data_IF_747173721885
#
_entry.id   IF_747173721885
#
_cell.length_a   1.000
_cell.length_b   1.000
_cell.length_c   1.000
_cell.angle_alpha   90.00
_cell.angle_beta   90.00
_cell.angle_gamma   90.00
#
_symmetry.space_group_name_H-M   'P 1'
#
loop_
_entity.id
_entity.type
_entity.pdbx_description
1 polymer ?
#
# COMPACT_ATOMS: atom_id res chain seq x y z
N UNK A 1 -24.96 18.89 -42.51
CA UNK A 1 -23.92 18.53 -42.83
C UNK A 1 -23.77 18.26 -40.92
N UNK A 2 -23.74 17.19 -40.86
CA UNK A 2 -23.40 16.07 -39.09
C UNK A 2 -22.71 16.76 -38.36
N UNK A 3 -22.37 17.97 -37.37
CA UNK A 3 -21.47 17.98 -36.58
C UNK A 3 -21.32 16.87 -35.35
N UNK A 4 -20.30 15.76 -35.51
CA UNK A 4 -20.25 15.00 -34.55
C UNK A 4 -20.21 15.84 -33.10
N UNK A 5 -21.09 15.56 -32.28
CA UNK A 5 -20.76 15.88 -30.63
C UNK A 5 -19.91 14.72 -30.34
N UNK A 6 -18.92 15.14 -30.10
CA UNK A 6 -17.61 13.59 -29.29
C UNK A 6 -17.95 14.52 -27.66
N UNK A 7 -18.82 13.68 -27.38
CA UNK A 7 -18.99 13.09 -25.75
C UNK A 7 -17.54 12.12 -25.28
N UNK A 8 -16.84 12.78 -24.78
CA UNK A 8 -15.91 12.35 -23.89
C UNK A 8 -16.55 11.45 -22.72
N UNK A 9 -16.80 10.36 -22.83
CA UNK A 9 -16.44 9.74 -21.89
C UNK A 9 -15.93 9.34 -20.64
N UNK A 10 -16.30 10.26 -19.62
CA UNK A 10 -15.05 9.94 -18.19
C UNK A 10 -16.54 9.11 -17.94
N UNK A 11 -15.43 7.99 -17.58
CA UNK A 11 -16.00 6.50 -16.84
C UNK A 11 -15.40 6.91 -15.21
N UNK A 12 -16.32 7.48 -14.69
CA UNK A 12 -16.81 7.80 -13.06
C UNK A 12 -16.89 6.38 -12.75
N UNK A 13 -15.82 5.54 -12.36
CA UNK A 13 -16.59 4.46 -11.64
C UNK A 13 -16.89 5.04 -10.44
N UNK A 14 -18.04 4.47 -10.21
CA UNK A 14 -18.99 4.95 -9.08
C UNK A 14 -18.26 4.69 -7.82
N UNK A 15 -18.54 6.02 -7.10
CA UNK A 15 -18.30 6.00 -5.31
C UNK A 15 -19.42 4.97 -5.02
N UNK A 16 -19.41 4.33 -4.62
CA UNK A 16 -19.82 3.12 -3.62
C UNK A 16 -19.24 4.11 -1.88
N UNK A 17 -20.30 4.89 -1.80
CA UNK A 17 -19.73 5.17 -0.26
C UNK A 17 -20.17 3.98 0.54
N UNK A 18 -18.90 3.39 0.44
CA UNK A 18 -18.33 2.49 1.61
C UNK A 18 -18.22 3.44 2.76
N UNK A 19 -19.31 3.49 4.11
CA UNK A 19 -18.86 4.44 5.01
C UNK A 19 -17.99 3.25 6.00
N UNK A 20 -16.84 3.30 5.22
CA UNK A 20 -15.83 3.08 5.82
C UNK A 20 -15.34 3.01 7.15
N UNK A 21 -14.83 2.93 8.03
CA UNK A 21 -14.78 3.41 9.48
C UNK A 21 -12.91 3.55 9.25
N UNK A 22 -12.93 5.14 9.67
CA UNK A 22 -11.58 5.67 9.57
C UNK A 22 -10.71 5.10 10.15
N UNK A 23 -9.40 4.84 9.78
CA UNK A 23 -8.17 3.73 10.42
C UNK A 23 -7.99 4.52 11.96
N UNK A 24 -7.07 4.07 12.83
CA UNK A 24 -7.08 4.92 13.98
C UNK A 24 -5.74 4.50 13.97
N UNK A 25 -4.82 5.45 14.80
CA UNK A 25 -3.77 6.04 14.86
C UNK A 25 -2.92 5.35 16.05
N UNK A 26 -2.05 5.19 16.75
CA UNK A 26 -0.86 5.14 15.94
C UNK A 26 -0.09 4.09 15.05
N UNK A 27 0.38 4.60 13.95
CA UNK A 27 0.55 3.55 12.57
C UNK A 27 2.18 3.25 12.63
N UNK A 28 2.04 2.11 12.31
CA UNK A 28 3.68 1.02 12.18
C UNK A 28 3.88 1.43 10.15
N UNK A 29 4.71 1.84 10.00
CA UNK A 29 5.05 1.61 8.63
C UNK A 29 6.45 1.08 8.16
N UNK A 30 5.87 -0.19 7.60
CA UNK A 30 7.45 -1.04 6.87
C UNK A 30 7.72 -1.06 5.63
N UNK A 31 9.09 -1.65 5.00
CA UNK A 31 8.81 -2.12 3.68
C UNK A 31 8.31 -3.78 3.76
N UNK A 32 7.99 -3.93 2.32
CA UNK A 32 8.65 -5.12 2.29
C UNK A 32 8.94 -5.82 0.63
N UNK A 33 10.28 -5.91 0.84
CA UNK A 33 11.16 -6.14 -0.41
C UNK A 33 12.32 -4.73 -0.39
N UNK A 34 12.26 -3.85 0.67
CA UNK A 34 13.00 -3.10 0.97
C UNK A 34 13.65 -2.32 0.14
N UNK A 35 12.46 -1.68 -0.54
CA UNK A 35 12.72 -0.49 -1.49
C UNK A 35 12.81 1.00 -0.28
N UNK A 36 13.14 2.15 -1.04
CA UNK A 36 13.41 2.89 -0.38
C UNK A 36 11.91 3.80 -0.12
N UNK A 37 11.03 3.24 -0.95
CA UNK A 37 9.53 3.99 -1.07
C UNK A 37 8.76 4.14 0.15
N UNK A 38 9.80 3.15 0.85
CA UNK A 38 9.20 3.48 2.79
C UNK A 38 9.45 4.68 2.96
N UNK A 39 10.33 5.12 3.04
CA UNK A 39 10.78 6.65 3.62
C UNK A 39 10.19 7.77 2.90
N UNK A 40 9.98 7.36 1.52
CA UNK A 40 8.88 8.23 0.64
C UNK A 40 7.58 8.64 1.26
N UNK A 41 6.69 6.98 2.04
CA UNK A 41 5.60 7.19 2.31
C UNK A 41 5.81 7.39 4.26
N UNK A 42 6.65 7.25 4.80
CA UNK A 42 7.15 8.13 5.93
C UNK A 42 6.74 9.80 6.03
N UNK A 43 7.81 10.17 4.41
CA UNK A 43 7.73 11.64 4.60
C UNK A 43 6.06 12.08 4.14
N UNK A 44 5.31 11.74 3.63
CA UNK A 44 3.77 11.43 3.30
C UNK A 44 2.79 11.58 4.72
N UNK A 45 3.32 10.78 5.52
CA UNK A 45 2.52 10.60 6.80
C UNK A 45 2.47 11.36 7.27
N UNK A 46 4.18 11.91 7.59
CA UNK A 46 4.89 12.85 8.97
C UNK A 46 4.08 14.40 8.44
N UNK A 47 3.92 14.74 7.14
CA UNK A 47 3.44 15.96 6.29
C UNK A 47 1.61 16.18 6.49
N UNK A 48 1.13 15.11 6.77
CA UNK A 48 -0.38 14.48 7.03
C UNK A 48 -0.81 14.49 8.61
N UNK A 49 0.71 14.85 9.10
CA UNK A 49 0.17 14.61 10.87
C UNK A 49 -0.45 13.46 11.12
N UNK A 50 0.14 12.49 10.89
CA UNK A 50 -0.14 11.04 10.99
C UNK A 50 0.64 10.11 12.01
N UNK A 51 -0.12 10.40 12.93
CA UNK A 51 1.00 9.70 14.38
C UNK A 51 1.38 8.24 14.23
N UNK A 52 2.85 8.28 14.37
CA UNK A 52 3.45 6.52 14.35
C UNK A 52 4.58 6.57 14.35
N UNK A 53 5.35 5.49 14.16
CA UNK A 53 6.55 5.09 13.74
C UNK A 53 6.83 4.48 12.11
N UNK A 54 8.07 4.53 11.73
CA UNK A 54 8.45 4.09 10.62
C UNK A 54 9.95 2.60 11.39
N UNK A 55 9.52 1.83 10.74
CA UNK A 55 10.60 0.63 11.14
C UNK A 55 10.90 0.05 9.93
N UNK A 56 11.43 0.30 9.18
CA UNK A 56 12.23 -0.37 7.41
C UNK A 56 12.14 -2.17 7.72
N UNK A 57 12.47 -2.44 8.69
CA UNK A 57 12.71 -4.02 9.08
C UNK A 57 11.68 -4.07 10.13
N UNK A 58 10.54 -3.71 10.00
CA UNK A 58 9.42 -3.77 11.36
C UNK A 58 9.31 -5.86 11.92
N UNK A 59 9.09 -5.98 13.00
CA UNK A 59 9.01 -7.48 14.10
C UNK A 59 7.16 -7.79 14.09
N UNK A 60 7.14 -8.57 14.48
CA UNK A 60 5.91 -8.88 14.85
C UNK A 60 5.61 -8.27 16.43
N UNK A 61 6.97 -8.25 16.90
CA UNK A 61 7.24 -7.48 18.49
C UNK A 61 7.06 -6.18 18.47
N UNK A 62 6.64 -5.34 17.23
CA UNK A 62 6.55 -3.84 16.94
C UNK A 62 5.20 -3.83 16.50
N UNK A 63 4.36 -4.61 17.05
CA UNK A 63 3.06 -4.35 16.62
C UNK A 63 2.58 -3.68 17.85
N UNK A 64 3.11 -3.99 19.14
CA UNK A 64 2.89 -3.48 20.40
C UNK A 64 2.10 -2.18 20.73
N UNK A 65 0.86 -1.90 20.87
CA UNK A 65 -0.08 -0.73 20.78
C UNK A 65 -0.38 0.24 19.47
N UNK A 66 -0.06 -0.45 18.46
CA UNK A 66 -0.29 -0.34 16.89
C UNK A 66 -1.37 -0.47 16.63
N UNK A 67 -2.22 0.52 15.82
CA UNK A 67 -3.59 0.83 15.41
C UNK A 67 -3.98 0.36 14.33
N UNK A 68 -2.96 0.60 13.39
CA UNK A 68 -2.58 0.36 12.00
C UNK A 68 -1.32 0.14 11.33
N UNK A 69 -1.22 -1.06 10.57
CA UNK A 69 -0.25 -1.47 9.57
C UNK A 69 -0.35 -1.04 8.31
N UNK A 70 0.88 0.14 7.89
CA UNK A 70 1.08 0.45 6.68
C UNK A 70 2.26 -0.19 6.04
N UNK A 71 2.01 -1.03 5.26
CA UNK A 71 3.09 -1.87 4.12
C UNK A 71 3.19 -1.74 2.93
N UNK A 72 4.79 -1.02 2.56
CA UNK A 72 5.18 -0.73 1.62
C UNK A 72 5.60 -1.61 0.65
N UNK A 73 5.28 -2.30 -0.49
CA UNK A 73 5.91 -2.99 -1.25
C UNK A 73 6.23 -2.97 -2.09
N UNK A 74 7.98 -3.44 -2.74
CA UNK A 74 8.51 -3.16 -3.88
C UNK A 74 10.00 -4.06 -3.54
N UNK A 75 10.32 -4.84 -4.37
CA UNK A 75 11.66 -5.74 -4.09
C UNK A 75 12.81 -4.43 -4.52
N UNK A 76 14.42 -4.48 -3.54
CA UNK A 76 14.96 -4.15 -3.96
C UNK A 76 16.21 -4.55 -3.85
N UNK A 77 16.98 -5.32 -4.95
CA UNK A 77 18.31 -6.00 -4.55
C UNK A 77 18.98 -5.46 -3.51
N UNK A 78 19.57 -3.74 -3.70
CA UNK A 78 20.57 -2.96 -3.17
C UNK A 78 19.95 -2.49 -1.73
N UNK A 79 18.79 -3.15 -1.19
CA UNK A 79 17.42 -2.89 0.46
C UNK A 79 18.18 -4.52 0.79
N UNK A 80 17.97 -4.89 0.10
CA UNK A 80 17.96 -6.33 0.62
C UNK A 80 19.30 -6.99 1.49
N UNK A 81 20.66 -6.64 -0.02
CA UNK A 81 21.74 -6.68 0.28
C UNK A 81 22.78 -5.76 1.31
N UNK A 82 21.76 -4.36 1.63
CA UNK A 82 21.98 -3.03 2.75
C UNK A 82 21.42 -3.92 4.14
N UNK A 83 20.69 -4.80 4.00
CA UNK A 83 19.79 -5.63 5.42
C UNK A 83 20.35 -6.57 5.88
N UNK A 84 21.19 -7.32 4.79
CA UNK A 84 21.84 -8.36 4.91
C UNK A 84 20.79 -9.75 4.64
N UNK A 85 19.99 -10.05 4.40
CA UNK A 85 19.14 -10.79 4.02
C UNK A 85 18.41 -11.26 2.78
N UNK A 86 18.08 -12.33 2.54
CA UNK A 86 17.49 -13.00 1.22
C UNK A 86 16.58 -12.50 0.71
N UNK A 87 15.82 -12.76 -0.48
CA UNK A 87 14.58 -12.53 -0.88
C UNK A 87 13.52 -13.40 0.36
N UNK A 88 13.93 -14.49 0.51
CA UNK A 88 13.17 -15.39 1.20
C UNK A 88 12.53 -15.49 2.47
N UNK A 89 14.32 -14.33 3.32
CA UNK A 89 14.02 -14.08 4.48
C UNK A 89 13.16 -13.08 4.63
N UNK A 90 13.09 -11.97 3.64
CA UNK A 90 12.10 -11.07 3.56
C UNK A 90 10.50 -11.57 3.29
N UNK A 91 10.38 -12.69 2.40
CA UNK A 91 9.21 -12.69 2.12
C UNK A 91 8.57 -13.66 3.80
N UNK A 92 9.52 -14.49 4.48
CA UNK A 92 8.65 -14.62 5.33
C UNK A 92 8.89 -13.99 6.66
N UNK A 93 9.83 -12.80 6.40
CA UNK A 93 9.42 -12.10 7.64
C UNK A 93 7.85 -10.99 6.90
N UNK A 94 7.50 -10.89 6.01
CA UNK A 94 6.28 -10.00 5.84
C UNK A 94 5.38 -11.28 5.40
N UNK A 95 5.58 -12.41 5.44
CA UNK A 95 4.25 -13.28 6.31
C UNK A 95 4.28 -12.95 8.07
N UNK A 96 4.68 -13.34 8.52
CA UNK A 96 5.02 -13.24 9.75
C UNK A 96 4.35 -11.74 10.05
N UNK A 97 4.28 -10.87 9.48
CA UNK A 97 3.85 -9.19 9.78
C UNK A 97 2.32 -9.31 9.56
N UNK A 98 2.19 -9.90 8.25
CA UNK A 98 0.90 -9.75 7.73
C UNK A 98 -0.14 -10.94 8.69
N UNK A 99 0.47 -12.18 9.23
CA UNK A 99 -0.35 -13.07 10.05
C UNK A 99 -0.76 -12.70 11.32
N UNK A 100 0.74 -11.98 11.91
CA UNK A 100 0.37 -11.29 13.32
C UNK A 100 -0.78 -9.70 13.36
N UNK A 101 -0.57 -8.81 12.26
CA UNK A 101 -1.55 -8.00 12.34
C UNK A 101 -2.87 -8.46 12.27
N UNK A 102 -3.36 -9.75 11.90
CA UNK A 102 -4.39 -10.59 11.30
C UNK A 102 -4.82 -11.20 13.18
N UNK A 103 -4.10 -11.83 13.36
CA UNK A 103 -4.46 -12.52 14.98
C UNK A 103 -4.47 -11.24 15.50
N UNK A 104 -3.90 -9.85 15.70
CA UNK A 104 -4.24 -8.84 16.93
C UNK A 104 -5.73 -8.47 16.00
N UNK A 105 -6.04 -8.21 14.77
CA UNK A 105 -7.18 -7.18 14.59
C UNK A 105 -6.41 -5.75 13.83
N UNK A 106 -5.58 -5.83 13.46
CA UNK A 106 -4.69 -4.55 13.49
C UNK A 106 -4.81 -4.56 11.66
N UNK A 107 -5.88 -3.51 11.08
CA UNK A 107 -5.90 -2.98 9.74
C UNK A 107 -4.42 -3.26 8.98
N UNK A 108 -4.46 -3.43 7.52
CA UNK A 108 -3.11 -3.51 7.05
C UNK A 108 -4.00 -2.43 6.08
N UNK A 109 -3.26 -1.33 5.52
CA UNK A 109 -2.66 -0.35 4.29
C UNK A 109 -1.72 -1.02 3.80
N UNK A 110 -2.27 -0.95 1.70
CA UNK A 110 -0.88 -0.95 1.31
C UNK A 110 -0.82 0.34 0.60
N UNK A 111 0.72 0.72 0.44
CA UNK A 111 0.90 1.72 -0.17
C UNK A 111 1.94 1.32 -1.30
N UNK A 112 1.24 1.64 -2.52
CA UNK A 112 1.86 0.90 -3.87
C UNK A 112 2.31 2.23 -4.48
N UNK A 113 3.45 2.86 -4.17
CA UNK A 113 3.73 4.59 -4.38
C UNK A 113 5.04 3.82 -5.49
N UNK A 114 5.71 3.04 -5.74
CA UNK A 114 6.58 2.70 -6.36
C UNK A 114 6.76 2.47 -7.75
N UNK A 115 5.22 2.70 -8.59
CA UNK A 115 4.58 2.79 -9.81
C UNK A 115 5.36 1.47 -10.25
N UNK A 116 5.71 1.30 -11.79
CA UNK A 116 5.58 0.34 -12.72
C UNK A 116 7.39 -0.54 -12.48
N UNK A 117 8.39 0.28 -11.88
CA UNK A 117 9.34 -0.04 -11.13
C UNK A 117 9.35 -1.09 -10.09
N UNK A 118 8.02 -1.24 -9.44
CA UNK A 118 8.23 -2.42 -8.01
C UNK A 118 6.82 -3.26 -8.57
N UNK A 119 6.53 -3.23 -9.79
CA UNK A 119 5.67 -4.45 -10.34
C UNK A 119 6.20 -5.20 -11.49
N UNK A 120 6.06 -6.66 -10.99
CA UNK A 120 6.58 -8.11 -12.18
C UNK A 120 7.67 -8.67 -11.41
N UNK A 121 8.17 -9.65 -11.56
CA UNK A 121 8.88 -10.26 -11.20
C UNK A 121 8.46 -10.68 -9.94
N UNK A 122 10.03 -10.06 -9.18
CA UNK A 122 10.32 -10.83 -7.39
C UNK A 122 9.34 -9.37 -7.05
N UNK A 123 9.31 -8.27 -6.81
CA UNK A 123 7.71 -7.38 -6.37
C UNK A 123 6.76 -8.17 -6.68
N UNK A 124 6.20 -8.74 -7.47
CA UNK A 124 4.63 -8.84 -7.77
C UNK A 124 4.26 -10.17 -6.31
N UNK A 125 5.34 -11.15 -5.42
CA UNK A 125 4.72 -11.78 -4.74
C UNK A 125 4.94 -11.26 -3.44
N UNK A 126 5.45 -10.11 -2.86
CA UNK A 126 5.02 -8.91 -1.89
C UNK A 126 4.19 -7.95 -2.07
N UNK A 127 3.69 -7.50 -3.65
CA UNK A 127 2.41 -7.00 -3.70
C UNK A 127 1.01 -7.61 -3.60
N UNK A 128 1.34 -9.16 -4.10
CA UNK A 128 -0.21 -9.66 -3.73
C UNK A 128 -0.18 -10.28 -2.61
N UNK A 129 0.31 -11.05 -1.96
CA UNK A 129 0.12 -11.22 -0.07
C UNK A 129 -0.07 -9.82 0.64
N UNK A 130 0.12 -8.45 0.05
CA UNK A 130 -0.32 -7.54 1.18
C UNK A 130 -1.53 -7.32 0.54
N UNK A 131 -1.73 -7.06 -0.87
CA UNK A 131 -2.84 -6.48 -1.35
C UNK A 131 -3.81 -7.52 -1.05
N UNK A 132 -3.83 -8.99 -1.05
CA UNK A 132 -4.83 -10.09 -0.88
C UNK A 132 -5.53 -9.73 1.07
N UNK A 133 -4.36 -8.73 1.69
CA UNK A 133 -4.99 -9.22 2.80
C UNK A 133 -5.10 -7.82 3.59
N UNK A 134 -5.41 -7.07 2.85
CA UNK A 134 -5.07 -5.48 3.73
C UNK A 134 -6.58 -4.76 3.28
N UNK A 135 -7.07 -4.01 3.74
CA UNK A 135 -8.31 -2.94 3.97
C UNK A 135 -8.28 -2.07 3.52
N UNK A 136 -7.40 -1.63 2.49
CA UNK A 136 -7.53 -0.10 2.14
C UNK A 136 -5.83 -0.21 1.22
N UNK A 137 -5.94 0.08 -0.55
CA UNK A 137 -4.82 0.27 -1.02
C UNK A 137 -4.78 1.86 -2.20
N UNK A 138 -3.65 2.34 -1.88
CA UNK A 138 -3.09 3.66 -2.18
C UNK A 138 -2.21 2.78 -3.11
N UNK A 139 -2.57 3.15 -4.53
CA UNK A 139 -1.62 2.43 -5.66
C UNK A 139 -1.63 4.10 -6.67
N UNK A 140 -0.07 4.25 -7.19
CA UNK A 140 0.25 4.61 -8.33
C UNK A 140 -0.11 4.08 -9.29
N UNK A 141 -0.56 5.02 -10.38
CA UNK A 141 -1.46 4.31 -11.46
C UNK A 141 -0.45 3.35 -12.41
N UNK A 142 0.58 4.14 -12.39
CA UNK A 142 1.85 3.52 -13.45
C UNK A 142 2.08 1.87 -12.70
N UNK A 143 1.47 1.47 -11.37
CA UNK A 143 1.97 0.20 -11.03
C UNK A 143 0.63 -0.59 -11.51
N UNK A 144 -0.24 -0.09 -11.71
CA UNK A 144 -1.38 -0.83 -11.70
C UNK A 144 -1.97 -1.17 -13.53
N UNK A 145 -1.16 -1.02 -14.31
CA UNK A 145 -1.99 -0.65 -15.94
C UNK A 145 -2.31 -1.85 -16.45
N UNK A 146 -1.55 -2.90 -15.55
CA UNK A 146 -2.28 -4.20 -15.94
C UNK A 146 -3.63 -4.77 -14.90
N UNK A 147 -4.11 -4.04 -14.22
CA UNK A 147 -5.34 -4.11 -14.02
C UNK A 147 -5.09 -4.86 -12.18
N UNK A 148 -3.35 -5.62 -11.99
CA UNK A 148 -3.31 -6.36 -11.23
C UNK A 148 -4.08 -6.14 -9.22
N UNK A 149 -3.78 -5.12 -8.99
CA UNK A 149 -4.37 -4.22 -7.66
C UNK A 149 -5.88 -4.29 -8.11
N UNK A 150 -6.10 -3.67 -9.21
CA UNK A 150 -7.81 -3.60 -9.05
C UNK A 150 -8.70 -5.10 -9.18
N UNK A 151 -7.73 -6.07 -9.80
CA UNK A 151 -8.83 -7.16 -9.97
C UNK A 151 -8.32 -8.35 -8.48
N UNK A 152 -7.31 -7.67 -7.70
CA UNK A 152 -7.33 -8.31 -6.17
C UNK A 152 -8.64 -7.53 -5.25
N UNK A 153 -8.45 -6.19 -5.94
CA UNK A 153 -9.30 -5.21 -4.81
C UNK A 153 -10.80 -5.70 -5.14
N UNK A 154 -10.74 -6.25 -6.48
CA UNK A 154 -12.72 -6.59 -6.33
C UNK A 154 -13.05 -7.95 -6.41
N UNK A 155 -12.20 -8.78 -6.32
CA UNK A 155 -12.01 -10.21 -5.93
C UNK A 155 -12.77 -10.27 -4.48
N UNK A 156 -11.90 -9.35 -3.26
CA UNK A 156 -12.01 -9.23 -1.79
C UNK A 156 -12.41 -8.05 -1.48
N UNK A 157 -13.35 -7.13 -2.16
CA UNK A 157 -14.02 -6.66 -1.59
C UNK A 157 -13.56 -5.14 -1.12
N UNK A 158 -11.80 -4.62 -1.42
CA UNK A 158 -11.11 -4.06 -0.76
C UNK A 158 -10.88 -2.54 -1.60
N UNK A 159 -11.22 -0.89 -1.05
CA UNK A 159 -10.75 0.06 -1.14
C UNK A 159 -9.72 0.22 -1.78
N UNK A 160 -9.47 0.27 -3.38
CA UNK A 160 -8.38 1.03 -4.03
C UNK A 160 -8.59 2.50 -4.31
N UNK A 161 -7.34 3.31 -3.96
CA UNK A 161 -6.87 5.11 -4.35
C UNK A 161 -5.92 5.12 -5.29
N UNK A 162 -6.90 4.94 -6.83
CA UNK A 162 -5.62 5.45 -7.97
C UNK A 162 -4.81 6.57 -7.55
N UNK A 163 -3.60 6.78 -8.22
CA UNK A 163 -3.38 8.33 -7.91
C UNK A 163 -1.96 8.38 -8.95
N UNK A 164 -2.30 9.60 -9.87
CA UNK A 164 -1.37 10.16 -10.82
C UNK A 164 0.41 9.57 -10.58
N UNK A 165 0.58 10.21 -9.21
CA UNK A 165 2.05 10.19 -9.02
C UNK A 165 1.92 10.30 -7.37
N UNK A 166 3.33 9.86 -7.33
CA UNK A 166 3.66 9.59 -5.59
C UNK A 166 3.10 10.86 -4.30
N UNK A 167 3.25 12.12 -5.21
CA UNK A 167 2.90 13.43 -4.21
C UNK A 167 1.14 13.37 -4.19
N UNK A 168 0.52 12.82 -5.17
CA UNK A 168 -0.64 13.18 -4.86
C UNK A 168 -1.61 11.63 -3.99
N UNK A 169 -0.64 10.97 -3.45
CA UNK A 169 -0.84 9.99 -2.28
C UNK A 169 -1.09 10.50 -0.77
N UNK A 170 -0.77 11.73 -0.74
CA UNK A 170 -0.66 12.26 0.79
C UNK A 170 -2.16 12.92 1.17
N UNK A 171 -2.62 13.29 0.07
CA UNK A 171 -4.02 13.69 0.44
C UNK A 171 -4.87 12.55 1.08
N UNK A 172 -5.26 11.68 -0.30
CA UNK A 172 -5.54 9.96 0.30
C UNK A 172 -5.53 9.11 1.57
N UNK A 173 -4.25 9.63 1.71
CA UNK A 173 -3.36 8.91 2.86
C UNK A 173 -4.11 9.42 4.11
N UNK A 174 -4.49 10.53 4.40
CA UNK A 174 -4.97 11.22 5.37
C UNK A 174 -6.18 11.00 5.48
N UNK A 175 -7.26 11.02 4.19
CA UNK A 175 -8.30 10.53 4.36
C UNK A 175 -8.88 9.19 4.92
N UNK A 176 -7.81 8.59 4.94
CA UNK A 176 -8.04 6.88 5.60
C UNK A 176 -8.08 7.41 6.79
N UNK A 177 -7.67 8.37 8.32
CA UNK A 177 -7.86 7.86 9.55
C UNK A 177 -8.88 8.86 9.79
N UNK A 178 -8.89 8.66 11.31
CA UNK A 178 -9.86 9.06 11.99
C UNK A 178 -8.91 10.89 12.36
#
# INVERSE_FOLDING_TARGET
>A
MKKTLSIAAILLFALAAFSQNKFEQPVLITSAGQSADVKLVQLLAKRQAIEGETKVMAKETDMDGVKTLIIVPGFSSKGLGSAGISQEDEMNRVKELVKTAQGKNIPIVMMHIGGKSRRGGQSDGFCEIIAENCKAMIVVKQGNEDGFFTDIAKKNNIQILEVEKISDAAVPLKELFK
#
